data_IF_874894644571
#
_entry.id   IF_874894644571
#
_cell.length_a   1.000
_cell.length_b   1.000
_cell.length_c   1.000
_cell.angle_alpha   90.00
_cell.angle_beta   90.00
_cell.angle_gamma   90.00
#
_symmetry.space_group_name_H-M   'P 1'
#
loop_
_entity.id
_entity.type
_entity.pdbx_description
1 polymer ?
#
# COMPACT_ATOMS: atom_id res chain seq x y z
N UNK A 1 -4.41 15.91 11.86
CA UNK A 1 -5.29 14.93 11.69
C UNK A 1 -4.75 13.72 12.80
N UNK A 2 -4.39 12.98 12.68
CA UNK A 2 -3.56 11.31 13.83
C UNK A 2 -3.23 12.38 14.89
N UNK A 3 -2.54 13.91 15.15
CA UNK A 3 -2.28 14.11 16.49
C UNK A 3 -3.57 14.67 16.83
N UNK A 4 -4.92 15.15 16.82
CA UNK A 4 -6.02 15.63 17.60
C UNK A 4 -7.23 14.78 17.09
N UNK A 5 -7.98 14.78 17.73
CA UNK A 5 -9.23 14.14 17.89
C UNK A 5 -9.79 14.58 16.27
N UNK A 6 -9.91 15.37 15.48
CA UNK A 6 -10.43 16.28 14.70
C UNK A 6 -9.98 15.64 13.36
N UNK A 7 -10.86 14.99 12.87
CA UNK A 7 -10.73 14.26 11.20
C UNK A 7 -11.38 15.10 10.13
N UNK A 8 -11.01 16.23 9.98
CA UNK A 8 -11.59 17.02 9.22
C UNK A 8 -10.60 16.73 7.53
N UNK A 9 -11.61 17.03 6.68
CA UNK A 9 -11.64 16.61 5.33
C UNK A 9 -10.35 17.55 4.56
N UNK A 10 -10.04 18.53 5.63
CA UNK A 10 -9.07 19.89 5.22
C UNK A 10 -7.62 18.92 4.75
N UNK A 11 -7.70 17.82 5.32
CA UNK A 11 -6.26 17.40 4.58
C UNK A 11 -6.51 16.22 3.68
N UNK A 12 -7.75 16.19 3.03
CA UNK A 12 -7.28 14.88 1.92
C UNK A 12 -8.11 15.95 0.48
N UNK A 13 -7.41 15.96 -0.53
CA UNK A 13 -6.85 16.42 -1.74
C UNK A 13 -7.52 15.50 -2.33
N UNK A 14 -8.49 16.32 -3.06
CA UNK A 14 -9.18 15.70 -4.14
C UNK A 14 -8.34 16.37 -5.35
N UNK A 15 -7.61 14.87 -6.16
CA UNK A 15 -6.48 15.19 -7.65
C UNK A 15 -7.32 15.22 -8.67
N UNK A 16 -8.17 14.74 -8.71
CA UNK A 16 -9.50 14.36 -10.20
C UNK A 16 -10.73 13.83 -9.55
N UNK A 17 -11.53 13.30 -10.78
CA UNK A 17 -12.92 12.79 -10.28
C UNK A 17 -12.69 11.34 -9.36
N UNK A 18 -13.32 11.41 -8.74
CA UNK A 18 -13.21 10.14 -7.59
C UNK A 18 -11.88 9.21 -7.15
N UNK A 19 -10.83 10.51 -7.00
CA UNK A 19 -9.19 10.01 -6.68
C UNK A 19 -8.98 11.01 -5.43
N UNK A 20 -8.76 10.78 -4.54
CA UNK A 20 -8.37 11.69 -3.58
C UNK A 20 -7.40 11.33 -2.48
N UNK A 21 -5.85 11.94 -2.11
CA UNK A 21 -4.96 11.48 -1.59
C UNK A 21 -5.09 12.24 -0.30
N UNK A 22 -4.84 11.69 1.06
CA UNK A 22 -4.30 12.32 2.40
C UNK A 22 -2.29 11.86 2.20
N UNK A 23 -1.81 12.79 2.13
CA UNK A 23 -0.27 13.16 2.19
C UNK A 23 -0.10 12.89 3.70
N UNK A 24 0.83 12.38 3.90
CA UNK A 24 1.56 12.12 5.75
C UNK A 24 2.15 13.46 5.89
N UNK A 25 1.82 14.54 5.56
CA UNK A 25 2.27 15.47 5.92
C UNK A 25 3.37 15.99 6.42
N UNK A 26 3.78 16.30 7.64
CA UNK A 26 4.86 16.74 8.18
C UNK A 26 5.79 15.74 9.08
N UNK A 27 6.81 15.45 8.90
CA UNK A 27 8.00 14.43 10.04
C UNK A 27 7.08 14.66 11.31
N UNK A 28 7.35 13.32 11.56
CA UNK A 28 6.78 12.92 12.97
C UNK A 28 8.03 11.85 13.47
N UNK A 29 8.75 12.45 14.74
CA UNK A 29 9.36 11.36 15.55
C UNK A 29 9.32 10.07 15.12
N UNK A 30 7.98 9.67 15.87
CA UNK A 30 7.64 8.25 16.07
C UNK A 30 6.58 7.96 15.26
N UNK A 31 6.11 7.93 13.93
CA UNK A 31 5.40 7.49 12.94
C UNK A 31 4.27 6.01 13.51
N UNK A 32 5.14 4.84 14.06
CA UNK A 32 4.97 3.89 14.45
C UNK A 32 3.58 4.07 15.93
N UNK A 33 3.67 5.19 16.67
CA UNK A 33 3.08 5.62 18.06
C UNK A 33 1.99 6.02 16.95
N UNK A 34 1.92 6.55 16.03
CA UNK A 34 0.53 7.25 15.70
C UNK A 34 -0.30 6.12 15.35
N UNK A 35 0.67 4.70 14.10
CA UNK A 35 -0.23 4.22 13.45
C UNK A 35 -0.51 2.58 14.40
N UNK A 36 0.00 2.40 15.43
CA UNK A 36 -0.22 1.62 16.15
C UNK A 36 -1.76 1.93 17.24
N UNK A 37 -1.99 2.99 16.96
CA UNK A 37 -2.95 3.92 18.17
C UNK A 37 -4.40 3.26 17.78
N UNK A 38 -5.41 3.08 18.40
CA UNK A 38 -7.06 3.19 17.83
C UNK A 38 -7.60 4.21 17.38
N UNK A 39 -7.21 5.31 17.28
CA UNK A 39 -7.20 6.33 16.71
C UNK A 39 -7.25 6.22 14.87
N UNK A 40 -6.03 5.49 14.67
CA UNK A 40 -5.93 5.04 13.35
C UNK A 40 -6.81 3.97 12.58
N UNK A 41 -7.32 2.88 13.29
CA UNK A 41 -8.36 2.12 13.12
C UNK A 41 -9.42 2.87 12.78
N UNK A 42 -10.10 4.16 13.57
CA UNK A 42 -11.08 5.01 13.47
C UNK A 42 -11.15 6.03 12.76
N UNK A 43 -9.93 6.50 12.59
CA UNK A 43 -10.00 7.03 10.61
C UNK A 43 -10.43 6.32 9.95
N UNK A 44 -9.93 5.15 9.80
CA UNK A 44 -9.92 4.15 8.48
C UNK A 44 -11.47 3.85 8.68
N UNK A 45 -12.10 3.30 9.56
CA UNK A 45 -14.08 3.27 9.56
C UNK A 45 -14.17 4.78 9.34
N UNK A 46 -13.95 5.92 9.61
CA UNK A 46 -14.64 6.99 8.54
C UNK A 46 -14.55 7.00 7.33
N UNK A 47 -13.35 6.75 7.13
CA UNK A 47 -12.76 6.25 5.32
C UNK A 47 -13.70 5.49 4.70
N UNK A 48 -13.71 4.13 5.30
CA UNK A 48 -14.22 3.04 4.90
C UNK A 48 -16.29 3.37 4.57
N UNK A 49 -16.09 4.46 5.10
CA UNK A 49 -18.12 5.10 5.07
C UNK A 49 -17.86 6.27 3.73
N UNK A 50 -16.92 6.52 3.01
CA UNK A 50 -16.69 7.37 2.49
C UNK A 50 -15.92 7.59 1.04
N UNK A 51 -15.32 6.06 0.88
CA UNK A 51 -14.98 5.41 -0.24
C UNK A 51 -14.95 4.25 -0.95
N UNK A 52 -15.01 3.77 -1.52
CA UNK A 52 -15.37 2.34 -2.09
C UNK A 52 -13.72 1.46 -1.89
N UNK A 53 -12.60 2.27 -2.35
CA UNK A 53 -11.40 1.84 -2.31
C UNK A 53 -10.28 2.61 -1.43
N UNK A 54 -9.44 2.10 -0.41
CA UNK A 54 -8.73 2.27 0.50
C UNK A 54 -7.66 2.22 -0.17
N UNK A 55 -6.58 2.65 -0.52
CA UNK A 55 -5.09 2.31 -0.63
C UNK A 55 -3.91 2.65 0.41
N UNK A 56 -3.39 2.14 1.34
CA UNK A 56 -1.88 2.12 1.69
C UNK A 56 -1.14 2.43 1.57
N UNK A 57 -0.44 3.08 1.07
CA UNK A 57 1.02 3.66 0.70
C UNK A 57 1.86 3.72 1.57
N UNK A 58 3.08 2.41 1.76
CA UNK A 58 3.81 1.92 3.34
C UNK A 58 5.44 2.35 2.72
N UNK A 59 6.16 2.23 3.22
CA UNK A 59 7.99 2.18 3.15
C UNK A 59 8.07 0.78 2.85
N UNK A 60 9.13 0.40 2.64
CA UNK A 60 9.70 -1.24 2.51
C UNK A 60 9.75 -1.92 3.80
N UNK A 61 8.70 -3.20 3.57
CA UNK A 61 9.07 -3.66 4.90
C UNK A 61 10.36 -3.65 5.58
N UNK A 62 11.35 -4.46 4.76
CA UNK A 62 12.70 -4.35 5.45
C UNK A 62 12.91 -3.29 5.89
N UNK A 63 12.73 -1.94 5.88
CA UNK A 63 13.53 -0.89 6.11
C UNK A 63 12.02 -0.28 7.39
N UNK A 64 10.96 -0.55 7.24
CA UNK A 64 10.11 0.13 8.93
C UNK A 64 8.77 -1.04 8.68
N UNK A 65 8.80 -1.08 10.30
CA UNK A 65 7.77 -1.86 10.31
C UNK A 65 6.13 -1.45 10.35
N UNK A 66 5.78 0.25 9.77
CA UNK A 66 4.79 0.88 9.77
C UNK A 66 3.87 -0.51 8.69
N UNK A 67 4.30 -1.09 7.64
CA UNK A 67 3.33 -1.96 6.82
C UNK A 67 2.52 -3.03 7.93
N UNK A 68 3.55 -3.39 9.02
CA UNK A 68 3.17 -4.21 9.83
C UNK A 68 2.34 -4.30 10.57
N UNK A 69 2.40 -2.64 11.72
CA UNK A 69 1.62 -1.82 12.23
C UNK A 69 0.37 -1.89 11.92
N UNK A 70 -0.08 -1.38 10.64
CA UNK A 70 -1.29 -0.84 9.83
C UNK A 70 -2.05 -2.68 8.96
N UNK A 71 -1.33 -3.43 8.79
CA UNK A 71 -1.74 -5.10 8.49
C UNK A 71 -3.30 -5.07 9.39
N UNK A 72 -3.56 -5.06 10.33
CA UNK A 72 -4.49 -5.09 10.83
C UNK A 72 -5.60 -4.59 10.62
N UNK A 73 -5.24 -3.43 10.02
CA UNK A 73 -6.61 -2.74 9.02
C UNK A 73 -7.21 -2.70 8.09
N UNK A 74 -6.36 -3.95 7.10
CA UNK A 74 -6.39 -3.89 5.54
C UNK A 74 -7.03 -5.50 5.12
N UNK A 75 -7.70 -5.48 4.19
CA UNK A 75 -8.14 -6.90 3.92
C UNK A 75 -7.63 -7.55 2.84
N UNK A 76 -6.60 -6.63 2.40
CA UNK A 76 -5.49 -7.69 1.22
C UNK A 76 -4.41 -6.63 0.91
N UNK A 77 -2.97 -7.12 1.15
CA UNK A 77 -1.66 -6.87 0.86
C UNK A 77 -1.32 -6.71 -0.44
N UNK A 78 -0.72 -5.83 -1.11
CA UNK A 78 -0.15 -5.79 -2.62
C UNK A 78 1.44 -5.58 -2.53
N UNK A 79 1.84 -6.99 -2.60
CA UNK A 79 3.45 -6.68 -2.70
C UNK A 79 4.44 -6.83 -4.17
N UNK A 80 4.52 -5.23 -4.15
CA UNK A 80 4.95 -4.25 -4.99
C UNK A 80 6.68 -4.52 -5.24
N UNK A 81 7.30 -5.89 -6.30
CA UNK A 81 8.66 -6.50 -6.19
C UNK A 81 9.09 -5.57 -7.78
N UNK A 82 10.36 -4.87 -7.48
CA UNK A 82 10.99 -4.65 -8.68
C UNK A 82 11.61 -6.06 -9.73
N UNK A 83 11.59 -6.14 -10.83
CA UNK A 83 12.33 -6.90 -11.72
C UNK A 83 13.48 -6.98 -11.22
N UNK A 84 14.00 -8.39 -11.06
CA UNK A 84 15.28 -8.96 -11.22
C UNK A 84 16.19 -8.55 -10.12
N UNK A 85 15.50 -7.93 -8.91
CA UNK A 85 16.22 -7.47 -7.26
C UNK A 85 15.93 -7.78 -5.94
N UNK A 86 15.19 -8.86 -6.11
CA UNK A 86 14.95 -9.65 -4.79
C UNK A 86 15.10 -11.31 -5.30
N UNK A 87 15.83 -12.04 -4.51
CA UNK A 87 15.67 -13.35 -4.23
C UNK A 87 14.28 -13.85 -3.71
N UNK A 88 14.46 -15.33 -4.13
CA UNK A 88 13.28 -15.69 -3.79
C UNK A 88 13.16 -16.28 -2.12
N UNK A 89 14.49 -16.13 -1.26
CA UNK A 89 14.63 -16.23 -0.09
C UNK A 89 14.30 -14.46 0.79
N UNK A 90 14.76 -13.44 0.12
CA UNK A 90 14.09 -12.50 0.34
C UNK A 90 12.63 -12.13 0.54
N UNK A 91 11.98 -12.81 -0.75
CA UNK A 91 10.42 -12.35 -1.08
C UNK A 91 9.99 -13.38 0.42
N UNK A 92 10.33 -14.51 0.52
CA UNK A 92 9.79 -15.20 1.90
C UNK A 92 10.07 -14.63 2.86
N UNK A 93 11.25 -14.11 3.08
CA UNK A 93 11.25 -13.59 4.59
C UNK A 93 10.24 -12.67 4.66
N UNK A 94 10.11 -11.42 3.48
CA UNK A 94 9.13 -10.30 3.81
C UNK A 94 7.70 -10.70 4.32
N UNK A 95 7.20 -11.71 3.43
CA UNK A 95 5.98 -13.17 3.74
C UNK A 95 6.06 -13.09 5.14
N UNK A 96 6.71 -13.69 5.56
CA UNK A 96 6.90 -14.50 7.05
C UNK A 96 6.80 -13.01 7.71
N UNK A 97 7.13 -12.32 7.63
CA UNK A 97 6.84 -11.23 8.72
C UNK A 97 5.51 -10.90 8.88
N UNK A 98 4.90 -10.49 7.87
CA UNK A 98 3.21 -10.47 7.87
C UNK A 98 2.51 -11.53 8.34
N UNK A 99 3.02 -13.35 7.99
CA UNK A 99 2.53 -14.22 8.87
C UNK A 99 2.54 -14.33 10.43
N UNK A 100 3.74 -13.78 10.75
CA UNK A 100 4.19 -13.44 12.41
C UNK A 100 3.57 -12.42 12.71
N UNK A 101 2.99 -11.26 12.28
CA UNK A 101 2.48 -10.09 13.19
C UNK A 101 0.48 -10.31 13.14
N UNK A 102 0.14 -10.92 12.51
CA UNK A 102 -1.22 -11.18 12.72
C UNK A 102 -1.63 -13.05 12.74
N UNK A 103 -2.64 -12.92 13.60
CA UNK A 103 -3.15 -14.40 13.79
C UNK A 103 -4.28 -14.78 12.60
N UNK A 104 -4.76 -14.00 11.83
CA UNK A 104 -5.37 -14.10 10.58
C UNK A 104 -4.52 -13.73 9.38
N UNK A 105 -4.36 -15.01 8.42
CA UNK A 105 -3.23 -14.65 7.38
C UNK A 105 -4.42 -13.98 6.07
N UNK A 106 -3.68 -12.83 5.54
CA UNK A 106 -4.55 -12.30 4.78
C UNK A 106 -3.91 -12.26 3.02
N UNK A 107 -4.92 -12.72 2.32
CA UNK A 107 -4.92 -12.37 0.61
C UNK A 107 -3.52 -11.57 0.11
N UNK A 108 -2.71 -12.19 -0.54
CA UNK A 108 -1.36 -11.45 -0.56
C UNK A 108 -1.05 -11.46 -2.15
N UNK A 109 -1.38 -10.31 -2.98
CA UNK A 109 -0.92 -10.29 -4.63
C UNK A 109 0.15 -9.85 -4.83
N UNK A 110 1.07 -10.42 -5.96
CA UNK A 110 2.41 -9.46 -6.25
C UNK A 110 2.27 -8.75 -7.55
N UNK A 111 2.77 -7.45 -7.88
CA UNK A 111 2.96 -6.89 -8.85
C UNK A 111 4.71 -6.87 -9.19
N UNK A 112 5.12 -7.59 -10.18
CA UNK A 112 6.42 -7.28 -11.32
C UNK A 112 6.60 -5.80 -11.04
N UNK A 113 7.05 -4.38 -11.08
CA UNK A 113 7.39 -3.75 -11.32
C UNK A 113 8.46 -3.35 -12.24
N UNK A 114 8.90 -1.99 -13.04
CA UNK A 114 10.42 -1.85 -14.22
C UNK A 114 10.68 -3.18 -14.60
N UNK A 115 9.79 -4.28 -15.04
CA UNK A 115 9.90 -5.13 -15.91
C UNK A 115 10.45 -4.56 -17.19
N UNK A 116 11.82 -5.02 -17.97
CA UNK A 116 12.00 -4.96 -19.23
C UNK A 116 11.29 -5.24 -20.15
N UNK A 117 10.60 -4.46 -21.52
CA UNK A 117 10.10 -5.57 -22.47
C UNK A 117 11.27 -5.78 -23.55
N UNK A 118 11.58 -7.28 -23.22
CA UNK A 118 12.64 -7.66 -24.22
C UNK A 118 11.60 -7.39 -25.82
N UNK A 119 12.52 -7.07 -26.19
CA UNK A 119 12.06 -7.23 -27.75
C UNK A 119 12.11 -8.41 -28.27
N UNK A 120 12.98 -9.58 -27.75
CA UNK A 120 12.87 -10.72 -28.77
C UNK A 120 12.06 -11.80 -28.78
N UNK A 121 10.84 -11.59 -29.44
CA UNK A 121 10.05 -12.98 -29.12
C UNK A 121 10.18 -13.95 -28.46
N UNK A 122 9.34 -14.56 -27.47
CA UNK A 122 9.36 -15.42 -26.99
C UNK A 122 8.10 -15.60 -26.03
N UNK A 123 6.90 -15.07 -26.12
CA UNK A 123 6.23 -14.71 -24.91
C UNK A 123 4.84 -15.29 -25.39
N UNK A 124 4.22 -16.12 -24.49
CA UNK A 124 2.95 -16.42 -24.02
C UNK A 124 2.33 -14.95 -23.83
N UNK A 125 1.75 -14.18 -24.56
CA UNK A 125 0.78 -12.89 -23.79
C UNK A 125 -0.02 -12.66 -24.88
N UNK A 126 -1.49 -12.53 -24.69
CA UNK A 126 -2.53 -11.99 -25.34
C UNK A 126 -2.23 -10.68 -25.57
N UNK A 127 -2.64 -10.26 -26.38
CA UNK A 127 -2.70 -8.53 -26.72
C UNK A 127 -3.73 -7.68 -25.57
N UNK A 128 -2.84 -7.37 -24.88
CA UNK A 128 -3.55 -6.23 -23.95
C UNK A 128 -3.02 -4.74 -24.70
N UNK A 129 -4.21 -4.25 -25.79
CA UNK A 129 -3.84 -3.14 -26.38
C UNK A 129 -3.88 -2.00 -25.19
N UNK A 130 -3.04 -1.33 -24.64
CA UNK A 130 -2.99 -0.08 -24.06
C UNK A 130 -3.36 1.34 -24.64
N UNK A 131 -4.45 1.77 -24.42
CA UNK A 131 -4.79 2.64 -25.09
C UNK A 131 -4.05 4.12 -24.73
N UNK A 132 -3.32 4.38 -25.34
CA UNK A 132 -2.74 5.62 -25.52
C UNK A 132 -3.27 6.61 -25.53
N UNK A 133 -4.31 7.58 -24.59
CA UNK A 133 -5.08 9.01 -24.74
C UNK A 133 -3.71 9.97 -24.60
N UNK A 134 -3.26 10.71 -25.59
CA UNK A 134 -2.63 12.06 -25.85
C UNK A 134 -3.37 12.69 -25.00
N UNK A 135 -3.00 13.46 -23.96
CA UNK A 135 -3.16 15.25 -24.08
C UNK A 135 -2.46 15.44 -23.62
#
# INVERSE_FOLDING_TARGET
MLRTDNYSDEYIEKVFENFYVLASGKRVVNPGDLLGKDRFGKFLDIARSQYDLIILDTPPVFQCSDALLVEKYVDHILCVLKHASHSMESIQDALAMFDRSTDKPLPKAFVFNKCERNRSGYGYGGNYGYYHKKY
#
